data_IF_318615188384
#
_entry.id   IF_318615188384
#
_cell.length_a   1.000
_cell.length_b   1.000
_cell.length_c   1.000
_cell.angle_alpha   90.00
_cell.angle_beta   90.00
_cell.angle_gamma   90.00
#
_symmetry.space_group_name_H-M   'P 1'
#
loop_
_entity.id
_entity.type
_entity.pdbx_description
1 polymer ?
#
# COMPACT_ATOMS: atom_id res chain seq x y z
N UNK A 1 10.47 13.94 -8.80
CA UNK A 1 10.86 14.29 -7.49
C UNK A 1 9.87 13.27 -6.59
N UNK A 2 10.35 12.90 -5.84
CA UNK A 2 10.08 12.01 -4.64
C UNK A 2 8.43 12.20 -3.97
N UNK A 3 8.92 13.10 -3.42
CA UNK A 3 7.34 13.78 -2.84
C UNK A 3 6.15 13.80 -2.97
N UNK A 4 6.85 14.56 -4.55
CA UNK A 4 5.18 14.61 -5.17
C UNK A 4 4.46 13.43 -5.90
N UNK A 5 5.28 11.98 -5.82
CA UNK A 5 4.81 10.82 -6.64
C UNK A 5 4.56 10.31 -5.01
N UNK A 6 4.88 10.11 -3.93
CA UNK A 6 4.51 9.81 -2.63
C UNK A 6 3.22 10.85 -2.33
N UNK A 7 2.71 12.10 -2.31
CA UNK A 7 1.59 12.52 -2.32
C UNK A 7 0.57 11.60 -3.31
N UNK A 8 0.66 11.85 -4.64
CA UNK A 8 -0.24 11.45 -5.65
C UNK A 8 -0.72 9.81 -5.23
N UNK A 9 0.33 9.43 -4.60
CA UNK A 9 0.22 7.57 -3.71
C UNK A 9 -1.00 7.97 -2.91
N UNK A 10 -0.54 8.75 -1.72
CA UNK A 10 -1.73 9.05 -0.35
C UNK A 10 -3.07 9.69 -1.21
N UNK A 11 -2.51 10.66 -1.98
CA UNK A 11 -4.58 10.90 -3.01
C UNK A 11 -4.92 9.85 -3.71
N UNK A 12 -4.42 8.81 -3.96
CA UNK A 12 -4.82 7.62 -4.54
C UNK A 12 -5.43 6.29 -3.32
N UNK A 13 -5.08 6.50 -2.43
CA UNK A 13 -5.24 5.90 -1.28
C UNK A 13 -6.33 6.47 -0.36
N UNK A 14 -6.66 7.82 -0.25
CA UNK A 14 -7.78 8.68 0.10
C UNK A 14 -9.30 8.10 -0.55
N UNK A 15 -8.95 8.55 -2.08
CA UNK A 15 -9.96 7.93 -3.15
C UNK A 15 -10.69 6.90 -2.77
N UNK A 16 -9.98 5.93 -2.05
CA UNK A 16 -10.98 4.71 -1.73
C UNK A 16 -11.84 4.82 -0.60
N UNK A 17 -13.02 3.98 -0.68
CA UNK A 17 -13.81 4.50 0.43
C UNK A 17 -13.05 3.63 1.57
N UNK A 18 -12.35 4.63 2.58
CA UNK A 18 -11.85 3.40 3.64
C UNK A 18 -11.42 4.82 4.57
N UNK A 19 -10.93 4.35 5.72
CA UNK A 19 -10.40 5.61 6.80
C UNK A 19 -9.39 5.55 6.75
N UNK A 20 -8.65 6.77 6.54
CA UNK A 20 -7.37 6.77 6.53
C UNK A 20 -7.05 7.23 8.21
N UNK A 21 -5.66 7.30 8.67
CA UNK A 21 -5.19 7.44 10.66
C UNK A 21 -4.13 8.23 10.31
N UNK A 22 -3.77 9.71 9.92
CA UNK A 22 -2.21 9.82 9.97
C UNK A 22 -1.61 9.33 11.53
N UNK A 23 -0.73 8.45 11.69
CA UNK A 23 -0.18 7.75 13.15
C UNK A 23 0.75 8.67 13.51
N UNK A 24 0.75 9.15 13.99
CA UNK A 24 1.65 10.29 14.90
C UNK A 24 2.33 11.78 14.12
N UNK A 25 1.55 11.27 12.92
CA UNK A 25 2.42 12.34 12.18
C UNK A 25 3.18 11.75 11.60
N UNK A 26 3.79 10.76 11.50
CA UNK A 26 5.52 9.36 10.81
C UNK A 26 5.14 9.21 9.55
N UNK A 27 3.47 8.42 10.00
CA UNK A 27 2.93 7.16 9.06
C UNK A 27 1.56 7.60 8.78
N UNK A 28 1.22 7.65 7.73
CA UNK A 28 -0.16 7.93 6.84
C UNK A 28 -0.32 6.25 6.77
N UNK A 29 -1.80 5.81 7.23
CA UNK A 29 -2.34 4.38 7.41
C UNK A 29 -3.53 4.40 7.15
N UNK A 30 -3.86 3.83 5.97
CA UNK A 30 -5.31 3.55 5.15
C UNK A 30 -5.73 2.26 5.64
N UNK A 31 -7.17 2.22 6.20
CA UNK A 31 -7.87 1.14 6.45
C UNK A 31 -9.22 0.87 5.91
N UNK A 32 -9.47 -0.33 5.65
CA UNK A 32 -11.08 -0.43 5.73
C UNK A 32 -11.69 -1.51 6.72
N UNK A 33 -13.01 -1.02 7.43
CA UNK A 33 -13.11 -1.44 8.32
C UNK A 33 -12.02 -2.00 9.63
N UNK A 34 -11.18 -1.45 9.83
CA UNK A 34 -10.18 -1.71 10.63
C UNK A 34 -8.95 -2.38 10.58
N UNK A 35 -9.06 -2.65 9.11
CA UNK A 35 -7.75 -3.34 8.10
C UNK A 35 -7.31 -2.51 7.51
N UNK A 36 -5.67 -2.51 7.89
CA UNK A 36 -4.72 -2.17 7.41
C UNK A 36 -4.92 -2.31 5.58
N UNK A 37 -4.50 -1.66 4.40
CA UNK A 37 -4.38 -2.10 3.18
C UNK A 37 -3.54 -0.83 2.61
N UNK A 38 -3.03 -0.10 3.33
CA UNK A 38 -1.71 0.87 3.05
C UNK A 38 -1.09 1.31 4.03
N UNK A 39 0.66 1.70 4.02
CA UNK A 39 1.02 2.12 4.84
C UNK A 39 1.62 3.51 4.26
N UNK A 40 1.86 4.61 4.24
CA UNK A 40 2.68 5.80 3.31
C UNK A 40 3.70 6.35 4.98
N UNK A 41 4.87 5.80 4.87
CA UNK A 41 5.84 6.68 5.76
C UNK A 41 5.99 7.98 5.09
N UNK A 42 5.81 9.56 5.90
CA UNK A 42 5.81 11.03 5.58
C UNK A 42 7.23 11.15 5.61
N UNK A 43 8.05 10.71 6.27
CA UNK A 43 9.19 11.43 6.82
C UNK A 43 10.99 10.85 5.61
N UNK A 44 10.36 9.59 4.74
CA UNK A 44 10.91 9.22 4.32
C UNK A 44 11.62 9.49 2.88
N UNK A 45 12.64 9.06 2.76
CA UNK A 45 13.29 9.40 1.47
C UNK A 45 14.55 8.63 0.69
N UNK A 46 14.19 8.01 0.09
CA UNK A 46 13.24 7.89 -1.32
C UNK A 46 11.63 7.24 -0.27
N UNK A 47 10.88 8.14 -0.79
CA UNK A 47 9.45 7.90 -0.56
C UNK A 47 9.07 5.70 -1.00
N UNK A 48 8.40 5.41 0.08
CA UNK A 48 7.68 4.12 -0.35
C UNK A 48 6.29 4.22 0.22
N UNK A 49 5.62 2.89 -0.29
CA UNK A 49 4.34 2.74 0.06
C UNK A 49 4.17 1.23 0.48
N UNK A 50 3.24 0.51 1.47
CA UNK A 50 3.69 -0.51 1.73
C UNK A 50 2.29 -0.87 1.36
N UNK A 51 2.01 -2.03 0.94
CA UNK A 51 0.86 -2.59 0.36
C UNK A 51 0.40 -3.78 0.47
N UNK A 52 -0.67 -4.56 0.67
CA UNK A 52 -0.93 -6.09 1.19
C UNK A 52 -0.81 -6.52 -0.35
N UNK A 53 -0.47 -7.91 -0.55
CA UNK A 53 -0.10 -8.02 -1.96
C UNK A 53 -0.45 -9.98 -1.26
N UNK A 54 -1.16 -10.68 -2.83
CA UNK A 54 -1.28 -12.31 -2.88
C UNK A 54 0.26 -12.74 -2.66
N UNK A 55 0.61 -13.59 -1.94
CA UNK A 55 1.85 -14.06 -1.83
C UNK A 55 2.85 -14.98 -3.18
N UNK A 56 1.98 -14.98 -3.96
CA UNK A 56 2.77 -15.54 -5.57
C UNK A 56 2.64 -14.18 -5.98
N UNK A 57 2.29 -13.76 -6.12
CA UNK A 57 1.91 -11.62 -7.15
C UNK A 57 3.08 -11.18 -6.32
N UNK A 58 3.45 -10.88 -4.73
CA UNK A 58 4.25 -10.61 -4.21
C UNK A 58 5.98 -11.21 -4.64
N UNK A 59 5.80 -12.37 -4.22
CA UNK A 59 7.32 -13.12 -5.43
C UNK A 59 7.74 -12.63 -6.26
N UNK A 60 6.91 -12.45 -7.30
CA UNK A 60 7.25 -12.38 -8.59
C UNK A 60 7.01 -10.77 -9.19
N UNK A 61 6.61 -10.29 -7.80
CA UNK A 61 6.81 -8.27 -8.28
C UNK A 61 8.34 -8.08 -7.82
N UNK A 62 8.71 -8.82 -6.68
CA UNK A 62 10.17 -8.87 -5.78
C UNK A 62 11.37 -9.03 -7.16
N UNK A 63 10.89 -9.91 -7.61
CA UNK A 63 11.96 -10.53 -8.62
C UNK A 63 12.13 -9.58 -9.99
N UNK A 64 10.99 -9.11 -10.45
CA UNK A 64 10.85 -8.14 -11.41
C UNK A 64 11.07 -6.59 -10.93
N UNK A 65 11.01 -6.37 -9.88
CA UNK A 65 11.18 -5.19 -9.91
C UNK A 65 12.06 -4.63 -8.59
N UNK A 66 13.52 -3.89 -8.73
CA UNK A 66 14.17 -3.92 -7.74
C UNK A 66 13.73 -2.95 -6.34
N UNK A 67 12.93 -1.71 -7.42
CA UNK A 67 12.25 -1.42 -5.95
C UNK A 67 11.46 -1.76 -5.10
N UNK A 68 10.72 -3.31 -5.43
CA UNK A 68 9.79 -4.14 -4.86
C UNK A 68 10.62 -4.92 -3.67
N UNK A 69 10.29 -4.94 -2.32
CA UNK A 69 10.79 -5.95 -1.38
C UNK A 69 9.98 -6.24 -0.65
N UNK A 70 10.25 -7.07 0.31
CA UNK A 70 9.28 -7.61 1.35
C UNK A 70 9.08 -6.55 2.41
N UNK A 71 7.62 -6.53 3.10
CA UNK A 71 7.12 -5.38 3.61
C UNK A 71 7.96 -5.07 5.22
N UNK A 72 8.25 -4.21 5.33
CA UNK A 72 9.26 -3.92 6.57
C UNK A 72 8.32 -3.77 8.07
N UNK A 73 8.48 -4.22 8.75
CA UNK A 73 8.15 -4.38 9.85
C UNK A 73 6.51 -4.97 9.69
N UNK A 74 6.35 -5.78 8.60
CA UNK A 74 5.18 -6.55 8.49
C UNK A 74 5.29 -8.07 7.71
N UNK A 75 4.00 -8.89 7.84
CA UNK A 75 4.13 -9.93 7.60
C UNK A 75 5.21 -10.35 5.92
N UNK A 76 5.54 -10.72 5.54
CA UNK A 76 6.53 -10.33 4.29
C UNK A 76 5.82 -11.26 3.54
N UNK A 77 5.85 -12.90 3.43
CA UNK A 77 4.81 -13.19 2.95
C UNK A 77 3.40 -12.41 2.45
N UNK A 78 3.10 -11.16 3.33
CA UNK A 78 1.45 -10.96 2.62
C UNK A 78 1.79 -9.25 2.36
N UNK A 79 3.18 -8.80 2.87
CA UNK A 79 3.10 -7.50 2.20
C UNK A 79 4.64 -6.61 1.66
N UNK A 80 4.62 -5.84 -0.04
CA UNK A 80 5.40 -5.53 -0.05
C UNK A 80 5.97 -3.74 0.14
N UNK A 81 6.90 -3.66 0.51
CA UNK A 81 7.23 -2.33 0.47
C UNK A 81 7.68 -1.87 -1.19
N UNK A 82 6.94 -0.62 -1.58
CA UNK A 82 7.20 -0.18 -2.77
C UNK A 82 8.22 1.08 -2.85
N UNK A 83 9.42 1.27 -3.30
CA UNK A 83 10.23 2.59 -3.40
C UNK A 83 9.35 3.48 -4.52
N UNK A 84 8.98 4.80 -4.13
CA UNK A 84 8.26 5.35 -5.17
C UNK A 84 9.05 6.36 -6.17
N UNK A 85 10.93 6.29 -6.12
CA UNK A 85 11.29 6.69 -6.95
C UNK A 85 12.15 5.68 -7.45
N UNK A 86 11.40 4.30 -7.62
CA UNK A 86 12.25 2.97 -8.19
C UNK A 86 11.45 3.22 -10.14
N UNK A 87 11.61 1.61 -10.01
CA UNK A 87 11.59 1.19 -11.50
C UNK A 87 10.05 0.92 -11.74
N UNK A 88 9.15 0.77 -10.56
CA UNK A 88 7.74 0.19 -11.30
C UNK A 88 7.06 1.75 -11.33
N UNK A 89 6.35 1.32 -12.48
CA UNK A 89 5.47 2.31 -13.55
C UNK A 89 4.18 2.83 -12.06
N UNK A 90 3.86 4.13 -12.84
CA UNK A 90 2.94 4.93 -11.73
C UNK A 90 1.58 3.61 -11.88
N UNK A 91 1.17 3.05 -13.11
CA UNK A 91 -0.03 2.43 -13.26
C UNK A 91 0.10 1.26 -12.45
N UNK A 92 1.16 0.66 -12.63
CA UNK A 92 1.40 -0.76 -11.68
C UNK A 92 0.98 0.02 -10.54
N UNK A 93 1.74 1.00 -9.56
CA UNK A 93 1.34 1.27 -8.59
C UNK A 93 -0.08 1.21 -8.19
N UNK A 94 -0.61 2.26 -9.00
CA UNK A 94 -2.26 1.93 -9.06
C UNK A 94 -2.89 0.76 -8.99
N UNK A 95 -2.39 0.22 -9.48
CA UNK A 95 -2.99 -1.37 -9.80
C UNK A 95 -3.14 -2.15 -8.39
N UNK A 96 -1.64 -1.76 -7.88
CA UNK A 96 -0.59 -2.48 -6.64
C UNK A 96 -2.24 -2.08 -5.74
N UNK A 97 -2.49 -0.55 -5.69
CA UNK A 97 -2.94 -0.12 -4.43
C UNK A 97 -4.19 -0.87 -4.40
N UNK A 98 -5.22 -1.08 -5.69
CA UNK A 98 -5.90 -1.63 -5.79
C UNK A 98 -6.37 -3.12 -5.45
N UNK A 99 -5.34 -3.46 -5.85
CA UNK A 99 -5.16 -5.07 -4.97
C UNK A 99 -5.32 -5.47 -3.99
N UNK A 100 -4.18 -4.58 -3.43
CA UNK A 100 -4.04 -4.11 -1.66
C UNK A 100 -5.61 -4.05 -1.41
N UNK A 101 -6.39 -3.07 -1.64
CA UNK A 101 -7.67 -2.90 -1.34
C UNK A 101 -8.57 -3.82 -1.57
N UNK A 102 -8.77 -4.11 -2.62
CA UNK A 102 -9.61 -5.36 -2.89
C UNK A 102 -9.37 -6.57 -2.05
N UNK A 103 -7.92 -7.48 -1.99
CA UNK A 103 -7.24 -8.50 -0.83
C UNK A 103 -8.48 -7.91 0.41
N UNK A 104 -7.76 -6.93 0.98
CA UNK A 104 -8.81 -6.75 2.42
C UNK A 104 -10.04 -6.67 2.70
N UNK A 105 -10.56 -6.04 1.57
CA UNK A 105 -12.38 -6.01 1.33
C UNK A 105 -13.09 -6.94 0.96
N UNK A 106 -12.15 -8.61 0.47
CA UNK A 106 -12.66 -9.59 0.27
C UNK A 106 -12.40 -10.49 1.36
N UNK A 107 -11.79 -10.35 2.79
CA UNK A 107 -12.18 -10.26 3.79
C UNK A 107 -12.90 -9.58 4.37
N UNK A 108 -13.77 -9.23 4.48
CA UNK A 108 -14.47 -8.21 5.60
C UNK A 108 -15.71 -9.34 5.09
N UNK A 109 -16.53 -9.41 6.47
CA UNK A 109 -17.83 -10.54 5.88
C UNK A 109 -19.08 -9.66 5.39
N UNK A 110 -19.78 -10.31 5.15
CA UNK A 110 -20.97 -9.25 4.24
C UNK A 110 -21.85 -8.30 5.77
N UNK A 111 -21.95 -8.36 6.96
CA UNK A 111 -22.33 -8.00 7.88
C UNK A 111 -21.22 -6.13 7.87
N UNK A 112 -19.79 -6.54 7.96
CA UNK A 112 -19.13 -5.66 7.71
C UNK A 112 -19.15 -4.17 6.66
N UNK A 113 -19.13 -4.98 5.56
CA UNK A 113 -19.54 -3.96 4.52
C UNK A 113 -20.49 -3.46 4.17
N UNK A 114 -21.44 -4.46 5.04
CA UNK A 114 -22.45 -3.57 4.36
C UNK A 114 -22.98 -1.90 5.81
N UNK A 115 -21.92 -2.18 6.81
CA UNK A 115 -22.29 -1.15 7.63
C UNK A 115 -21.87 0.28 7.72
#
# INVERSE_FOLDING_TARGET
MTGARRDWVMAACTAKPAEDYPFGGEVAVFKVAGQMFALVPLGEVPGTVSLKCDPDLAVGLRARYAGVRPGYHLSKRHWNTVTLDGPVPDEDVLELIDHSYDLVAARLTQAQRDS
#
